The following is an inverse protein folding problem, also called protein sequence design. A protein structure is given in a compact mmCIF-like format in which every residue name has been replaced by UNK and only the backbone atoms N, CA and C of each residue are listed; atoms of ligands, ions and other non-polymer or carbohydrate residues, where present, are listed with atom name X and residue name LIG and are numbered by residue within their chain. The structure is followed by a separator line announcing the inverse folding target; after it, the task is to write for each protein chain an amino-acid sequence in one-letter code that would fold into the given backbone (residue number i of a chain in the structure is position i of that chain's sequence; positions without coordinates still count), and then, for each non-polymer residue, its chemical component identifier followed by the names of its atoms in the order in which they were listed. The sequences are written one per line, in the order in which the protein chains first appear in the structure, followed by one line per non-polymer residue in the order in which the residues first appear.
data_IF_227605587786
#
_entry.id   IF_227605587786
#
_cell.length_a   1.000
_cell.length_b   1.000
_cell.length_c   1.000
_cell.angle_alpha   90.00
_cell.angle_beta   90.00
_cell.angle_gamma   90.00
#
_symmetry.space_group_name_H-M   'P 1'
#
loop_
_entity.id
_entity.type
_entity.pdbx_description
1 polymer ?
#
# COMPACT_ATOMS: atom_id res chain seq x y z
N UNK A 1 -36.51 36.19 5.04
CA UNK A 1 -37.54 35.13 4.66
C UNK A 1 -36.94 34.99 3.01
N UNK A 2 -36.58 33.93 3.30
CA UNK A 2 -36.09 32.88 1.20
C UNK A 2 -37.85 33.00 0.74
N UNK A 3 -38.01 33.47 -0.32
CA UNK A 3 -38.64 33.70 -0.99
C UNK A 3 -39.40 32.21 -1.65
N UNK A 4 -39.76 31.33 -1.61
CA UNK A 4 -39.87 30.35 -2.03
C UNK A 4 -41.23 30.48 -2.82
N UNK A 5 -40.90 30.06 -4.09
CA UNK A 5 -42.17 29.50 -5.20
C UNK A 5 -43.24 28.58 -5.06
N UNK A 6 -43.68 29.10 -3.89
CA UNK A 6 -44.89 27.87 -3.50
C UNK A 6 -45.95 27.88 -4.46
N UNK A 7 -46.12 28.53 -5.55
CA UNK A 7 -47.12 28.47 -6.59
C UNK A 7 -46.76 28.21 -7.83
N UNK A 8 -45.20 27.45 -8.12
CA UNK A 8 -44.58 26.28 -8.55
C UNK A 8 -44.35 25.34 -8.21
N UNK A 9 -44.32 24.59 -7.18
CA UNK A 9 -44.51 23.60 -6.15
C UNK A 9 -45.84 22.57 -6.72
N UNK A 10 -45.51 21.89 -7.52
CA UNK A 10 -47.22 20.97 -7.51
C UNK A 10 -46.42 19.35 -6.96
N UNK A 11 -47.15 18.52 -5.52
CA UNK A 11 -47.23 17.56 -5.37
C UNK A 11 -47.01 16.71 -6.38
N UNK A 12 -45.90 15.95 -6.24
CA UNK A 12 -45.42 14.77 -7.14
C UNK A 12 -45.84 13.13 -6.50
N UNK A 13 -45.70 13.25 -4.81
CA UNK A 13 -46.05 12.09 -4.43
C UNK A 13 -46.35 12.11 -2.90
N UNK A 14 -47.47 11.13 -1.94
CA UNK A 14 -47.59 11.60 -0.97
C UNK A 14 -47.24 9.75 -0.45
N UNK A 15 -45.96 9.18 0.80
CA UNK A 15 -46.09 8.13 1.24
C UNK A 15 -46.33 8.14 2.73
N UNK A 16 -47.40 7.77 3.04
CA UNK A 16 -47.63 7.67 4.52
C UNK A 16 -46.66 6.34 4.67
N UNK A 17 -46.32 6.49 5.75
CA UNK A 17 -45.74 5.38 6.75
C UNK A 17 -46.51 5.03 8.37
N UNK A 18 -45.93 4.27 9.03
CA UNK A 18 -46.57 3.88 10.31
C UNK A 18 -46.39 5.29 11.60
N UNK A 19 -45.60 6.04 11.30
CA UNK A 19 -45.30 7.13 12.27
C UNK A 19 -45.38 8.43 11.31
N UNK A 20 -45.01 8.58 9.85
CA UNK A 20 -45.16 9.83 9.08
C UNK A 20 -45.68 10.24 7.88
N UNK A 21 -45.78 11.02 7.70
CA UNK A 21 -46.39 11.13 6.03
C UNK A 21 -44.86 12.01 5.16
N UNK A 22 -44.64 11.80 4.27
CA UNK A 22 -43.69 11.98 3.02
C UNK A 22 -44.08 12.56 2.05
N UNK A 23 -44.33 13.92 2.16
CA UNK A 23 -44.76 14.42 0.67
C UNK A 23 -43.51 15.30 0.15
N UNK A 24 -43.52 14.88 -1.47
CA UNK A 24 -42.74 15.26 -2.26
C UNK A 24 -43.66 15.72 -3.11
N UNK A 25 -42.78 17.19 -3.71
CA UNK A 25 -42.66 18.29 -4.47
C UNK A 25 -42.44 18.04 -5.75
N UNK A 26 -42.48 18.53 -7.13
CA UNK A 26 -41.25 18.68 -8.11
C UNK A 26 -41.62 20.31 -8.42
N UNK A 27 -40.72 21.24 -8.88
CA UNK A 27 -41.23 22.69 -9.58
C UNK A 27 -41.23 22.37 -10.34
N UNK A 28 -42.15 23.61 -11.08
CA UNK A 28 -42.85 23.75 -12.54
C UNK A 28 -42.44 24.69 -12.72
N UNK A 29 -41.80 25.06 -13.93
CA UNK A 29 -42.01 27.16 -13.94
C UNK A 29 -42.39 27.47 -15.44
N UNK A 30 -43.70 27.98 -15.86
CA UNK A 30 -44.68 28.29 -16.27
C UNK A 30 -45.20 26.98 -17.69
N UNK A 31 -45.34 25.79 -16.79
CA UNK A 31 -45.66 24.26 -17.32
C UNK A 31 -44.60 23.85 -17.39
N UNK A 32 -42.95 24.53 -17.47
CA UNK A 32 -41.61 23.33 -17.59
C UNK A 32 -41.34 23.12 -16.64
N UNK A 33 -40.59 21.60 -16.44
CA UNK A 33 -40.11 21.09 -14.97
C UNK A 33 -39.28 21.52 -14.70
N UNK A 34 -38.67 22.06 -13.78
CA UNK A 34 -37.05 22.44 -13.07
C UNK A 34 -36.42 21.04 -12.77
N UNK A 35 -35.46 20.74 -13.46
CA UNK A 35 -34.67 20.16 -13.16
C UNK A 35 -33.88 20.41 -11.81
N UNK A 36 -34.10 18.96 -11.09
CA UNK A 36 -33.56 19.25 -9.56
C UNK A 36 -34.01 20.24 -8.34
N UNK A 37 -35.60 20.59 -9.00
CA UNK A 37 -35.77 21.26 -8.45
C UNK A 37 -37.35 20.17 -7.57
N UNK A 38 -36.66 19.99 -6.34
CA UNK A 38 -37.33 18.93 -5.50
C UNK A 38 -37.63 19.47 -3.63
N UNK A 39 -38.95 19.55 -3.44
CA UNK A 39 -38.97 19.85 -1.95
C UNK A 39 -39.74 18.56 -1.82
N UNK A 40 -38.97 18.34 -0.50
CA UNK A 40 -39.78 17.37 0.74
C UNK A 40 -40.43 17.40 2.07
N UNK A 41 -41.78 17.69 2.45
CA UNK A 41 -42.22 18.12 3.53
C UNK A 41 -42.34 16.26 4.36
N UNK A 42 -41.85 16.04 5.43
CA UNK A 42 -41.99 15.04 6.66
C UNK A 42 -43.18 15.83 7.08
N UNK A 43 -43.88 14.91 7.33
CA UNK A 43 -45.55 15.65 8.95
C UNK A 43 -45.31 14.03 9.94
N UNK A 44 -45.83 14.76 11.10
CA UNK A 44 -45.99 13.49 11.98
C UNK A 44 -47.48 13.27 11.57
N UNK A 45 -48.50 11.94 12.62
CA UNK A 45 -49.31 11.84 12.33
C UNK A 45 -50.26 12.90 12.55
N UNK A 46 -50.26 13.96 13.01
CA UNK A 46 -51.09 15.34 13.68
C UNK A 46 -50.77 16.08 12.81
N UNK A 47 -50.39 16.07 11.36
CA UNK A 47 -49.76 16.86 10.25
C UNK A 47 -49.10 18.06 10.63
N UNK A 48 -48.30 17.93 11.64
CA UNK A 48 -47.33 19.12 11.71
C UNK A 48 -45.99 18.82 11.28
N UNK A 49 -45.56 19.81 10.76
CA UNK A 49 -44.19 19.99 10.02
C UNK A 49 -43.06 19.57 10.77
N UNK A 50 -42.33 18.20 10.98
CA UNK A 50 -41.57 17.80 11.40
C UNK A 50 -39.72 17.31 10.47
N UNK A 51 -39.88 17.68 9.69
CA UNK A 51 -38.55 17.80 8.38
C UNK A 51 -39.22 18.77 7.21
N UNK A 52 -38.19 18.98 6.83
CA UNK A 52 -38.25 19.10 4.95
C UNK A 52 -36.18 19.19 4.41
N UNK A 53 -36.97 19.41 3.43
CA UNK A 53 -35.96 18.85 2.20
C UNK A 53 -36.20 20.12 1.10
N UNK A 54 -35.43 21.27 0.70
CA UNK A 54 -35.44 22.08 -0.18
C UNK A 54 -34.58 22.41 -0.92
N UNK A 55 -34.78 21.91 -2.40
CA UNK A 55 -33.98 22.69 -3.63
C UNK A 55 -35.17 22.69 -4.49
N UNK A 56 -35.08 24.57 -4.28
CA UNK A 56 -36.38 25.24 -4.66
C UNK A 56 -35.93 26.48 -5.57
N UNK A 57 -36.11 26.45 -6.53
CA UNK A 57 -34.95 27.82 -7.24
C UNK A 57 -35.77 28.82 -7.64
N UNK A 58 -36.35 30.22 -6.74
CA UNK A 58 -36.79 31.49 -7.16
C UNK A 58 -36.01 32.23 -8.66
N UNK A 59 -37.08 32.95 -8.88
CA UNK A 59 -36.46 34.03 -9.91
C UNK A 59 -35.92 33.69 -10.83
N UNK A 60 -36.44 32.24 -11.63
CA UNK A 60 -36.13 32.24 -12.72
C UNK A 60 -36.76 32.99 -14.01
N UNK A 61 -35.87 33.88 -14.58
CA UNK A 61 -36.35 34.82 -15.72
C UNK A 61 -35.43 34.57 -17.02
N UNK A 62 -35.48 33.07 -17.80
CA UNK A 62 -34.97 32.98 -18.41
C UNK A 62 -35.75 32.94 -19.96
N UNK A 63 -35.45 32.95 -20.98
CA UNK A 63 -36.79 32.76 -22.21
C UNK A 63 -36.71 31.56 -22.38
N UNK A 64 -38.58 31.22 -22.71
CA UNK A 64 -38.12 30.09 -22.54
C UNK A 64 -38.91 29.40 -23.85
N UNK A 65 -38.55 30.72 -25.32
CA UNK A 65 -38.20 30.17 -26.63
C UNK A 65 -37.29 29.69 -26.97
N UNK A 66 -36.60 28.39 -27.21
CA UNK A 66 -35.34 28.12 -27.53
C UNK A 66 -35.38 28.34 -28.85
N UNK A 67 -33.80 29.20 -29.08
CA UNK A 67 -33.20 29.27 -30.20
C UNK A 67 -32.46 28.13 -31.27
N UNK A 68 -32.12 26.68 -30.79
CA UNK A 68 -31.96 25.76 -31.42
C UNK A 68 -32.73 24.55 -31.47
N UNK A 69 -32.72 24.04 -32.63
CA UNK A 69 -33.48 23.35 -32.90
C UNK A 69 -32.60 21.62 -32.25
N UNK A 70 -33.87 20.64 -32.17
CA UNK A 70 -33.18 18.73 -32.24
C UNK A 70 -31.58 18.98 -32.95
N UNK A 71 -31.35 19.37 -34.36
CA UNK A 71 -30.69 18.99 -35.28
C UNK A 71 -28.97 19.01 -34.08
N UNK A 72 -29.15 20.50 -33.43
CA UNK A 72 -27.97 20.67 -32.07
C UNK A 72 -27.83 20.14 -31.49
N UNK A 73 -29.14 19.82 -30.53
CA UNK A 73 -28.86 19.40 -29.51
C UNK A 73 -28.12 17.78 -29.84
N UNK A 74 -28.61 17.08 -31.16
CA UNK A 74 -28.67 15.95 -31.02
C UNK A 74 -26.75 15.49 -30.86
N UNK A 75 -26.19 16.51 -31.90
CA UNK A 75 -24.97 16.69 -32.53
C UNK A 75 -23.82 16.93 -31.39
N UNK A 76 -24.45 17.87 -30.58
CA UNK A 76 -23.75 17.91 -29.32
C UNK A 76 -23.78 16.83 -27.97
N UNK A 77 -25.26 16.09 -28.35
CA UNK A 77 -25.41 15.20 -27.45
C UNK A 77 -25.28 13.74 -27.76
N UNK A 78 -24.40 13.48 -29.20
CA UNK A 78 -23.66 12.67 -29.71
C UNK A 78 -22.11 13.08 -29.91
N UNK A 79 -21.96 13.88 -30.00
CA UNK A 79 -20.35 14.35 -29.95
C UNK A 79 -19.40 12.88 -29.34
N UNK A 80 -18.39 12.79 -29.52
CA UNK A 80 -17.49 11.59 -28.60
C UNK A 80 -18.38 10.55 -28.05
N UNK A 81 -19.44 9.90 -28.72
CA UNK A 81 -19.86 8.22 -28.71
C UNK A 81 -19.96 7.54 -29.85
N UNK A 82 -19.36 6.86 -29.44
CA UNK A 82 -19.06 5.48 -30.57
C UNK A 82 -20.42 4.28 -30.33
N UNK A 83 -20.66 3.52 -31.16
CA UNK A 83 -21.46 2.48 -31.57
C UNK A 83 -22.86 2.98 -31.08
N UNK A 84 -23.32 4.15 -31.68
CA UNK A 84 -24.62 5.13 -31.30
C UNK A 84 -25.81 4.05 -31.87
N UNK A 85 -26.10 3.23 -30.97
CA UNK A 85 -28.16 2.77 -31.38
C UNK A 85 -28.88 3.51 -31.86
N UNK A 86 -29.07 4.06 -30.58
CA UNK A 86 -30.43 5.29 -31.09
C UNK A 86 -30.29 6.65 -30.70
N UNK A 87 -30.81 7.70 -30.80
CA UNK A 87 -30.91 8.92 -30.25
C UNK A 87 -32.29 9.35 -30.11
N UNK A 88 -32.64 10.00 -28.79
CA UNK A 88 -33.96 10.15 -28.95
C UNK A 88 -34.39 11.56 -27.76
N UNK A 89 -35.15 12.87 -28.55
CA UNK A 89 -34.89 13.85 -27.70
C UNK A 89 -36.63 14.07 -26.83
N UNK A 90 -36.44 14.41 -25.86
CA UNK A 90 -37.36 14.62 -25.06
C UNK A 90 -38.37 15.76 -25.62
N UNK A 91 -39.35 15.37 -25.39
CA UNK A 91 -40.34 16.40 -26.52
C UNK A 91 -40.96 17.61 -25.57
N UNK A 92 -40.62 17.49 -24.27
CA UNK A 92 -40.76 18.90 -23.10
C UNK A 92 -39.37 19.38 -23.22
N UNK A 93 -39.32 20.78 -22.90
CA UNK A 93 -38.15 21.69 -22.54
C UNK A 93 -38.13 21.23 -21.52
N UNK A 94 -36.90 21.42 -20.40
CA UNK A 94 -36.55 21.49 -18.78
C UNK A 94 -35.94 23.17 -18.47
N UNK A 95 -36.07 23.33 -17.46
CA UNK A 95 -35.16 24.69 -16.57
C UNK A 95 -34.26 24.00 -15.83
N UNK A 96 -33.27 23.99 -16.38
CA UNK A 96 -31.72 23.02 -15.23
C UNK A 96 -31.24 24.56 -14.76
N UNK A 97 -31.72 24.37 -13.09
CA UNK A 97 -30.77 25.28 -12.41
C UNK A 97 -29.07 24.93 -11.98
N UNK A 98 -28.11 25.90 -12.35
CA UNK A 98 -26.43 25.48 -12.22
C UNK A 98 -26.52 26.51 -11.01
N UNK A 99 -26.05 25.33 -9.98
CA UNK A 99 -25.33 26.03 -8.52
C UNK A 99 -23.92 26.86 -9.23
N UNK A 100 -23.88 28.26 -9.05
CA UNK A 100 -22.85 29.24 -8.85
C UNK A 100 -22.07 29.72 -7.90
N UNK A 101 -20.96 29.77 -7.66
CA UNK A 101 -20.91 30.65 -6.50
C UNK A 101 -21.60 31.72 -5.76
N UNK A 102 -21.94 31.34 -4.88
CA UNK A 102 -23.30 32.30 -3.89
C UNK A 102 -24.46 32.57 -4.81
N UNK A 103 -24.61 31.64 -5.53
CA UNK A 103 -26.08 32.27 -7.11
C UNK A 103 -26.52 30.87 -7.73
N UNK A 104 -27.19 30.79 -8.59
CA UNK A 104 -28.03 30.02 -9.56
C UNK A 104 -28.15 30.48 -11.03
N UNK A 105 -27.52 30.10 -11.85
CA UNK A 105 -27.70 30.05 -13.41
C UNK A 105 -28.90 29.20 -13.59
N UNK A 106 -29.70 29.98 -14.50
CA UNK A 106 -31.01 28.48 -15.35
C UNK A 106 -30.72 28.88 -16.41
N UNK A 107 -30.43 27.51 -17.03
CA UNK A 107 -31.15 27.23 -18.65
C UNK A 107 -31.96 26.57 -19.05
N UNK A 108 -32.23 27.04 -20.39
CA UNK A 108 -33.39 26.10 -20.85
C UNK A 108 -32.72 25.15 -21.71
N UNK A 109 -33.26 23.88 -21.34
CA UNK A 109 -32.42 22.64 -22.12
C UNK A 109 -33.36 21.71 -22.47
N UNK A 110 -32.69 21.14 -23.64
CA UNK A 110 -33.47 20.33 -24.45
C UNK A 110 -32.35 18.64 -23.54
N UNK A 111 -33.52 17.20 -22.99
CA UNK A 111 -33.00 16.16 -22.63
C UNK A 111 -32.85 15.54 -24.13
N UNK A 112 -31.38 14.93 -24.10
CA UNK A 112 -31.24 13.80 -25.01
C UNK A 112 -31.03 12.51 -24.52
N UNK A 113 -31.58 11.46 -24.80
CA UNK A 113 -31.18 10.07 -24.61
C UNK A 113 -30.30 9.45 -26.04
N UNK A 114 -29.28 9.13 -25.59
CA UNK A 114 -27.85 8.36 -26.65
C UNK A 114 -28.25 6.82 -25.96
N UNK A 115 -27.82 5.96 -27.12
CA UNK A 115 -28.16 4.71 -26.26
C UNK A 115 -26.77 3.79 -27.38
N UNK A 116 -25.99 3.49 -26.66
CA UNK A 116 -24.79 3.33 -27.44
C UNK A 116 -24.48 1.45 -26.80
N UNK A 117 -23.63 0.54 -27.91
CA UNK A 117 -23.21 -0.44 -26.99
C UNK A 117 -21.23 -0.89 -27.15
N UNK A 118 -20.51 -0.65 -26.30
CA UNK A 118 -19.35 -0.64 -26.50
C UNK A 118 -18.63 -2.22 -26.02
N UNK A 119 -17.99 -2.90 -26.66
CA UNK A 119 -17.58 -4.03 -26.41
C UNK A 119 -18.42 -4.84 -25.61
N UNK A 120 -19.72 -5.30 -26.06
CA UNK A 120 -21.06 -5.74 -25.90
C UNK A 120 -21.78 -5.05 -24.74
N UNK A 121 -21.39 -4.20 -23.88
CA UNK A 121 -21.59 -3.21 -22.46
C UNK A 121 -22.45 -2.56 -23.36
N UNK A 122 -24.32 -2.44 -23.22
CA UNK A 122 -24.77 -1.03 -23.58
C UNK A 122 -24.66 0.03 -22.37
N UNK A 123 -24.49 0.85 -23.03
CA UNK A 123 -25.11 2.44 -21.88
C UNK A 123 -26.37 2.99 -22.54
N UNK A 124 -26.75 4.17 -21.76
CA UNK A 124 -27.85 5.23 -22.30
C UNK A 124 -27.91 6.38 -21.53
N UNK A 125 -26.64 7.12 -22.33
CA UNK A 125 -26.24 8.50 -21.54
C UNK A 125 -27.69 9.61 -21.90
N UNK A 126 -28.36 9.93 -20.54
CA UNK A 126 -28.85 10.90 -20.31
C UNK A 126 -28.43 12.11 -20.87
N UNK A 127 -28.23 13.34 -21.47
CA UNK A 127 -27.71 14.31 -21.70
C UNK A 127 -28.51 15.77 -21.75
N UNK A 128 -28.13 16.54 -21.29
CA UNK A 128 -28.77 18.04 -21.13
C UNK A 128 -28.08 19.06 -21.69
N UNK A 129 -28.71 19.78 -23.09
CA UNK A 129 -28.21 20.67 -24.00
C UNK A 129 -28.92 21.79 -23.81
N UNK A 130 -28.30 23.06 -23.42
CA UNK A 130 -28.92 24.30 -24.05
C UNK A 130 -29.17 24.50 -25.08
N UNK A 131 -30.98 24.70 -24.58
CA UNK A 131 -32.03 24.65 -25.89
C UNK A 131 -31.47 26.11 -26.83
N UNK A 132 -30.39 27.07 -26.09
CA UNK A 132 -29.78 28.53 -26.77
C UNK A 132 -29.17 28.79 -27.99
N UNK A 133 -28.05 27.69 -27.19
CA UNK A 133 -26.36 27.83 -27.67
C UNK A 133 -26.35 26.53 -28.50
N UNK A 134 -26.79 25.55 -27.70
CA UNK A 134 -26.69 24.13 -28.31
C UNK A 134 -25.22 23.74 -27.18
N UNK A 135 -24.75 23.86 -26.55
CA UNK A 135 -23.84 23.41 -25.47
C UNK A 135 -24.13 22.52 -24.95
N UNK A 136 -23.66 21.21 -24.54
CA UNK A 136 -23.42 20.04 -23.48
C UNK A 136 -23.03 20.33 -22.38
N UNK A 137 -24.38 20.92 -21.36
CA UNK A 137 -24.48 21.26 -19.75
C UNK A 137 -23.92 19.75 -18.92
N UNK A 138 -24.36 18.77 -19.60
CA UNK A 138 -23.94 17.60 -18.59
C UNK A 138 -24.42 16.23 -19.73
N UNK A 139 -24.04 15.18 -19.31
CA UNK A 139 -23.79 14.13 -19.74
C UNK A 139 -23.65 12.91 -18.37
N UNK A 140 -24.73 12.36 -18.35
CA UNK A 140 -24.58 10.75 -17.38
C UNK A 140 -24.89 9.46 -18.14
N UNK A 141 -24.05 8.13 -17.67
CA UNK A 141 -24.93 6.56 -17.87
C UNK A 141 -26.04 6.94 -17.18
N UNK A 142 -27.06 6.06 -17.21
CA UNK A 142 -28.16 5.85 -16.68
C UNK A 142 -27.74 4.09 -16.44
N UNK A 143 -27.61 3.78 -17.17
CA UNK A 143 -27.45 1.80 -17.14
C UNK A 143 -26.20 1.90 -15.54
N UNK A 144 -26.87 0.89 -14.70
CA UNK A 144 -26.00 0.69 -13.82
C UNK A 144 -25.63 -0.60 -14.21
N UNK A 145 -24.76 -0.82 -14.07
CA UNK A 145 -23.74 -2.30 -14.63
C UNK A 145 -23.55 -2.46 -13.24
N UNK A 146 -23.21 -4.14 -12.54
CA UNK A 146 -22.21 -4.58 -11.59
C UNK A 146 -21.29 -5.46 -12.22
N UNK A 147 -20.73 -4.75 -13.36
CA UNK A 147 -19.80 -5.25 -13.68
C UNK A 147 -18.87 -5.78 -12.21
N UNK A 148 -18.38 -7.25 -12.29
CA UNK A 148 -17.53 -7.65 -11.71
C UNK A 148 -15.98 -7.20 -11.74
N UNK A 149 -15.47 -6.39 -10.99
CA UNK A 149 -13.94 -6.15 -11.65
C UNK A 149 -13.17 -6.67 -12.61
N UNK A 150 -12.74 -6.17 -13.12
CA UNK A 150 -12.55 -7.60 -14.49
C UNK A 150 -10.94 -7.94 -13.31
N UNK A 151 -10.85 -9.29 -13.92
CA UNK A 151 -10.46 -10.11 -12.60
C UNK A 151 -9.36 -9.50 -12.51
N UNK A 152 -9.22 -9.61 -10.88
CA UNK A 152 -7.74 -8.59 -10.45
C UNK A 152 -6.65 -9.71 -10.65
N UNK A 153 -6.72 -11.13 -11.00
CA UNK A 153 -5.60 -11.62 -11.27
C UNK A 153 -5.97 -12.76 -9.96
N UNK A 154 -4.83 -13.70 -10.16
CA UNK A 154 -4.61 -13.98 -8.66
C UNK A 154 -4.14 -13.63 -7.96
N UNK A 155 -4.22 -13.26 -6.48
CA UNK A 155 -3.98 -12.07 -5.70
C UNK A 155 -3.03 -13.20 -4.63
N UNK A 156 -1.54 -13.06 -4.14
CA UNK A 156 -0.91 -14.05 -3.63
C UNK A 156 -0.91 -12.71 -2.08
N UNK A 157 -1.13 -13.80 -0.75
CA UNK A 157 -0.59 -13.23 0.53
C UNK A 157 0.23 -14.03 0.98
N UNK A 158 1.33 -14.19 1.01
CA UNK A 158 2.62 -14.64 1.21
C UNK A 158 2.93 -14.91 3.01
N UNK A 159 3.06 -16.10 3.67
CA UNK A 159 3.66 -15.63 4.94
C UNK A 159 3.92 -16.89 5.29
N UNK A 160 5.48 -17.00 6.75
CA UNK A 160 5.86 -18.25 7.15
C UNK A 160 6.20 -17.56 8.67
N UNK A 161 6.33 -18.84 9.35
CA UNK A 161 6.64 -18.75 10.65
C UNK A 161 8.03 -19.09 11.07
N UNK A 162 8.13 -17.71 11.93
CA UNK A 162 9.73 -17.42 12.11
C UNK A 162 10.17 -17.02 13.94
N UNK A 163 11.09 -17.25 14.27
CA UNK A 163 11.80 -16.49 15.27
C UNK A 163 11.97 -15.14 15.27
N UNK A 164 11.31 -14.45 15.57
CA UNK A 164 11.59 -12.45 15.68
C UNK A 164 12.26 -11.94 16.35
N UNK A 165 13.03 -12.83 17.29
CA UNK A 165 14.23 -12.54 17.98
C UNK A 165 15.11 -13.83 17.95
N UNK A 166 14.55 -14.94 18.95
CA UNK A 166 15.63 -16.08 19.07
C UNK A 166 14.35 -16.89 19.65
N UNK A 167 14.96 -18.39 19.22
CA UNK A 167 14.52 -19.59 19.65
C UNK A 167 13.92 -19.81 21.17
N UNK A 168 13.91 -19.11 22.60
CA UNK A 168 13.21 -19.22 23.64
C UNK A 168 12.08 -18.12 23.37
N UNK A 169 12.09 -17.08 22.55
CA UNK A 169 10.41 -16.53 22.25
C UNK A 169 10.00 -17.35 21.11
N UNK A 170 8.36 -17.02 21.44
CA UNK A 170 7.58 -18.41 20.70
C UNK A 170 7.61 -17.45 19.19
N UNK A 171 7.57 -18.27 18.04
CA UNK A 171 7.37 -17.78 16.59
C UNK A 171 6.25 -17.23 16.14
N UNK A 172 6.54 -16.22 15.55
CA UNK A 172 5.34 -15.29 14.78
C UNK A 172 5.19 -15.51 13.30
N UNK A 173 3.56 -15.63 12.96
CA UNK A 173 3.73 -15.72 11.41
C UNK A 173 3.39 -14.29 11.06
N UNK A 174 4.92 -14.33 9.93
CA UNK A 174 5.00 -12.98 9.49
C UNK A 174 5.05 -12.86 7.92
N UNK A 175 4.86 -11.89 7.34
CA UNK A 175 4.85 -11.63 5.90
C UNK A 175 6.40 -12.57 4.83
N UNK A 176 6.18 -12.73 3.69
CA UNK A 176 7.42 -13.28 3.12
C UNK A 176 7.75 -11.63 2.15
N UNK A 177 8.08 -11.30 2.77
CA UNK A 177 8.68 -9.90 2.35
C UNK A 177 9.97 -9.89 0.79
N UNK A 178 9.36 -9.98 0.16
CA UNK A 178 10.36 -9.22 -1.45
C UNK A 178 10.68 -10.94 -1.83
N UNK A 179 9.85 -12.15 -1.63
CA UNK A 179 9.65 -13.70 -2.06
C UNK A 179 9.96 -13.52 -3.69
N UNK A 180 10.62 -14.17 -3.95
CA UNK A 180 9.80 -14.43 -5.66
C UNK A 180 9.22 -15.54 -5.63
N UNK A 181 8.78 -15.27 -6.87
CA UNK A 181 7.77 -16.32 -7.40
C UNK A 181 7.43 -16.11 -8.83
N UNK A 182 7.61 -17.59 -9.24
CA UNK A 182 7.65 -17.61 -10.91
C UNK A 182 6.14 -17.80 -11.28
N UNK A 183 5.13 -17.09 -11.65
CA UNK A 183 3.96 -17.13 -12.50
C UNK A 183 4.20 -17.35 -13.84
N UNK A 184 3.45 -18.49 -14.41
CA UNK A 184 3.30 -18.65 -15.70
C UNK A 184 4.79 -18.48 -16.30
N UNK A 185 6.15 -18.46 -15.85
CA UNK A 185 7.30 -18.61 -16.52
C UNK A 185 7.97 -17.51 -16.07
N UNK A 186 6.92 -16.36 -15.31
CA UNK A 186 7.59 -14.88 -15.11
C UNK A 186 7.62 -14.92 -14.00
N UNK A 187 9.27 -14.35 -13.17
CA UNK A 187 9.35 -14.01 -12.36
C UNK A 187 8.99 -12.61 -11.49
N UNK A 188 8.35 -12.62 -10.45
CA UNK A 188 7.86 -11.64 -10.04
C UNK A 188 8.42 -11.63 -8.03
N UNK A 189 8.07 -10.73 -7.74
CA UNK A 189 8.30 -10.24 -5.94
C UNK A 189 7.16 -9.73 -5.29
N UNK A 190 6.35 -10.32 -3.97
CA UNK A 190 6.10 -9.94 -3.20
C UNK A 190 6.78 -8.70 -2.57
N UNK A 191 5.49 -7.86 -2.25
CA UNK A 191 6.30 -6.53 -1.60
C UNK A 191 6.68 -6.98 -0.27
N UNK A 192 6.86 -5.42 0.65
CA UNK A 192 7.60 -5.85 1.76
C UNK A 192 6.27 -6.37 2.51
N UNK A 193 4.91 -6.03 2.36
CA UNK A 193 3.85 -6.66 3.22
C UNK A 193 3.17 -8.49 2.95
N UNK A 194 4.37 -9.20 1.90
CA UNK A 194 4.18 -9.81 1.64
C UNK A 194 2.72 -10.46 0.43
N UNK A 195 2.71 -9.01 -0.24
CA UNK A 195 1.70 -9.02 -0.97
C UNK A 195 2.27 -9.08 -2.24
N UNK A 196 1.32 -9.66 -3.50
CA UNK A 196 1.75 -9.84 -4.88
C UNK A 196 0.79 -10.29 -5.61
N UNK A 197 -0.28 -9.03 -6.23
CA UNK A 197 -1.46 -9.29 -7.27
C UNK A 197 -0.50 -9.53 -8.65
N UNK A 198 -0.91 -10.90 -8.96
CA UNK A 198 0.05 -11.22 -10.86
C UNK A 198 -1.02 -10.73 -11.90
N UNK A 199 -2.00 -9.61 -11.99
CA UNK A 199 -2.69 -9.82 -12.92
C UNK A 199 -3.02 -10.75 -13.47
N UNK A 200 -2.89 -11.85 -13.44
CA UNK A 200 -3.11 -13.27 -14.53
C UNK A 200 -4.32 -13.82 -13.91
N UNK A 201 -5.56 -14.19 -14.94
CA UNK A 201 -6.43 -14.99 -14.26
C UNK A 201 -6.30 -16.61 -13.74
N UNK A 202 -6.53 -16.89 -12.82
CA UNK A 202 -6.28 -18.43 -12.33
C UNK A 202 -7.56 -19.46 -13.03
N UNK A 203 -7.32 -20.89 -13.40
CA UNK A 203 -5.96 -21.37 -11.83
C UNK A 203 -4.42 -21.41 -12.97
N UNK A 204 -3.47 -20.81 -12.19
CA UNK A 204 -2.15 -20.73 -12.36
C UNK A 204 -1.22 -21.35 -12.18
N UNK A 205 -0.21 -22.31 -12.48
CA UNK A 205 0.99 -22.64 -11.81
C UNK A 205 1.98 -21.28 -11.46
N UNK A 206 1.93 -21.70 -10.14
CA UNK A 206 3.38 -20.60 -9.48
C UNK A 206 4.41 -21.62 -8.88
N UNK A 207 5.31 -20.75 -8.85
CA UNK A 207 6.41 -21.71 -8.15
C UNK A 207 7.14 -20.96 -6.90
N UNK A 208 6.81 -21.04 -6.09
CA UNK A 208 7.65 -20.41 -4.91
C UNK A 208 9.33 -20.75 -4.50
N UNK A 209 9.94 -19.88 -4.26
CA UNK A 209 11.48 -19.74 -3.97
C UNK A 209 11.57 -19.20 -2.66
N UNK A 210 12.17 -19.82 -1.55
CA UNK A 210 13.02 -19.31 -0.21
C UNK A 210 14.21 -18.41 -0.91
N UNK A 211 14.19 -17.87 -1.66
CA UNK A 211 14.98 -16.42 -2.33
C UNK A 211 13.99 -15.51 -3.12
N UNK A 212 14.92 -14.15 -3.22
CA UNK A 212 13.69 -12.84 -3.12
C UNK A 212 15.11 -11.86 -3.42
N UNK A 213 14.87 -10.44 -3.11
CA UNK A 213 15.32 -9.40 -3.88
C UNK A 213 16.78 -9.24 -3.02
N UNK A 214 16.89 -9.51 -1.53
CA UNK A 214 17.49 -9.00 -0.79
C UNK A 214 18.93 -10.48 -0.36
N UNK A 215 17.76 -11.72 -0.33
CA UNK A 215 18.35 -12.57 0.06
C UNK A 215 18.19 -14.28 -0.41
N UNK A 216 18.92 -14.87 -0.87
CA UNK A 216 18.96 -16.35 -1.56
C UNK A 216 19.39 -17.42 -0.58
N UNK A 217 18.05 -17.75 -0.01
CA UNK A 217 18.57 -19.00 1.11
C UNK A 217 18.96 -20.52 0.50
N UNK A 218 19.95 -21.23 0.99
CA UNK A 218 20.57 -22.26 0.65
C UNK A 218 20.72 -22.74 1.67
N UNK A 219 20.84 -24.77 1.55
CA UNK A 219 21.15 -25.54 2.27
C UNK A 219 21.78 -26.72 1.36
N UNK A 220 22.71 -26.95 1.83
CA UNK A 220 23.33 -28.03 0.72
C UNK A 220 23.35 -27.73 -0.53
N UNK A 221 23.92 -26.22 -1.16
CA UNK A 221 23.77 -25.69 -1.99
C UNK A 221 22.21 -26.12 -2.84
N UNK A 222 21.37 -25.98 -2.40
CA UNK A 222 19.98 -25.93 -2.82
C UNK A 222 18.81 -24.93 -1.48
N UNK A 223 18.26 -24.51 -2.95
CA UNK A 223 17.37 -23.23 -2.27
C UNK A 223 15.87 -24.03 -2.08
N UNK A 224 15.74 -23.71 -1.17
CA UNK A 224 14.01 -24.39 -0.73
C UNK A 224 13.05 -23.82 -1.62
N UNK A 225 12.26 -24.75 -2.26
CA UNK A 225 10.77 -24.37 -3.19
C UNK A 225 9.77 -25.54 -3.21
N UNK A 226 8.75 -24.49 -3.94
CA UNK A 226 7.39 -26.21 -3.65
C UNK A 226 7.00 -25.34 -4.80
N UNK A 227 5.99 -26.04 -5.46
CA UNK A 227 4.84 -25.25 -6.83
C UNK A 227 3.26 -25.54 -6.00
N UNK A 228 2.91 -24.55 -6.71
CA UNK A 228 0.93 -24.59 -6.51
C UNK A 228 0.22 -23.74 -7.45
N UNK A 229 -0.97 -24.12 -7.42
CA UNK A 229 -2.20 -23.23 -8.31
C UNK A 229 -2.84 -22.61 -7.55
N UNK A 230 -2.63 -21.42 -7.86
CA UNK A 230 -3.19 -19.85 -7.88
C UNK A 230 -4.66 -20.45 -8.60
N UNK A 231 -5.41 -19.94 -7.56
CA UNK A 231 -6.81 -19.45 -8.05
C UNK A 231 -7.01 -17.86 -8.41
N UNK A 232 -8.38 -17.59 -9.08
CA UNK A 232 -8.67 -16.35 -9.35
C UNK A 232 -8.85 -15.35 -8.16
N UNK A 233 -8.62 -14.44 -7.86
CA UNK A 233 -8.61 -14.10 -6.54
C UNK A 233 -7.94 -14.32 -5.59
N UNK A 234 -8.16 -14.04 -3.78
CA UNK A 234 -7.36 -14.23 -2.81
C UNK A 234 -6.56 -15.51 -2.09
N UNK A 235 -5.21 -15.81 -2.47
CA UNK A 235 -4.58 -16.87 -2.12
C UNK A 235 -3.53 -16.88 -0.88
N UNK A 236 -3.99 -17.52 0.04
CA UNK A 236 -2.99 -17.57 1.60
C UNK A 236 -2.13 -18.34 1.27
N UNK A 237 -0.78 -18.21 1.06
CA UNK A 237 0.22 -18.78 0.37
C UNK A 237 0.75 -19.13 2.14
N UNK A 238 1.37 -20.10 2.58
CA UNK A 238 2.61 -20.66 3.61
C UNK A 238 3.59 -21.00 3.18
N UNK A 239 4.88 -20.76 3.66
CA UNK A 239 6.07 -21.07 3.23
C UNK A 239 6.56 -22.73 4.13
N UNK A 240 5.47 -22.92 5.15
CA UNK A 240 6.51 -23.23 6.31
C UNK A 240 6.56 -24.89 6.18
N UNK A 241 5.60 -25.59 5.41
CA UNK A 241 5.79 -26.80 4.40
C UNK A 241 7.13 -26.97 3.60
N UNK A 242 7.09 -26.02 3.11
CA UNK A 242 8.32 -25.59 2.05
C UNK A 242 10.07 -25.68 2.82
N UNK A 243 10.01 -25.57 3.71
CA UNK A 243 11.17 -25.27 4.35
C UNK A 243 11.09 -25.30 5.68
N UNK A 244 12.34 -25.16 6.50
CA UNK A 244 12.35 -25.18 8.04
C UNK A 244 12.42 -23.50 8.90
N UNK A 245 12.66 -23.66 9.98
CA UNK A 245 12.29 -22.34 10.26
C UNK A 245 13.72 -21.45 10.71
N UNK A 246 14.90 -22.57 10.80
CA UNK A 246 16.01 -21.56 10.84
C UNK A 246 16.48 -21.48 9.04
N UNK A 247 15.91 -21.76 7.86
CA UNK A 247 15.66 -20.94 6.99
C UNK A 247 14.98 -19.78 6.39
N UNK A 248 13.48 -20.12 7.26
CA UNK A 248 12.77 -19.22 7.16
C UNK A 248 12.96 -17.90 7.60
N UNK A 249 13.70 -17.86 9.35
CA UNK A 249 14.26 -16.74 10.46
C UNK A 249 15.58 -16.01 9.39
N UNK A 250 16.14 -16.83 8.86
CA UNK A 250 17.47 -16.05 8.30
C UNK A 250 17.15 -14.98 6.71
N UNK A 251 15.87 -15.68 6.08
CA UNK A 251 15.63 -15.40 4.96
C UNK A 251 14.59 -13.76 5.50
N UNK A 252 13.61 -14.25 6.60
CA UNK A 252 13.19 -12.63 6.70
C UNK A 252 14.40 -11.61 7.67
N UNK A 253 15.25 -11.89 8.55
CA UNK A 253 15.82 -11.42 9.13
C UNK A 253 16.90 -10.55 8.25
N UNK A 254 17.30 -10.99 6.94
CA UNK A 254 17.60 -10.32 5.80
C UNK A 254 16.93 -9.31 5.20
N UNK A 255 15.98 -9.67 5.07
CA UNK A 255 15.01 -8.30 4.76
C UNK A 255 14.51 -7.36 5.34
N UNK A 256 15.10 -7.37 7.05
CA UNK A 256 14.55 -6.62 7.76
C UNK A 256 16.03 -5.53 8.07
N UNK A 257 16.89 -6.83 7.82
CA UNK A 257 18.40 -5.49 7.91
C UNK A 257 18.27 -4.86 7.12
N UNK A 258 18.41 -5.53 5.01
CA UNK A 258 18.67 -4.44 4.51
C UNK A 258 17.34 -3.28 4.41
N UNK A 259 16.44 -3.36 4.86
CA UNK A 259 15.17 -2.44 4.88
C UNK A 259 15.71 -1.15 5.77
N UNK A 260 16.05 -2.00 6.79
CA UNK A 260 16.94 -1.18 7.37
C UNK A 260 17.78 0.15 7.64
N UNK A 261 18.89 -0.53 6.94
CA UNK A 261 19.69 0.24 6.08
C UNK A 261 19.39 0.90 4.90
N UNK A 262 18.47 0.75 4.12
CA UNK A 262 17.73 1.61 3.37
C UNK A 262 17.09 3.17 4.17
N UNK A 263 16.81 2.80 4.88
CA UNK A 263 16.08 3.82 5.80
C UNK A 263 17.21 4.82 6.49
N UNK A 264 18.36 4.41 6.62
CA UNK A 264 19.68 5.30 7.21
C UNK A 264 20.67 5.68 5.85
N UNK A 265 20.95 4.76 5.20
CA UNK A 265 21.50 5.25 3.93
C UNK A 265 20.88 4.72 2.87
N UNK A 266 19.95 5.65 2.43
CA UNK A 266 18.82 5.52 1.26
C UNK A 266 19.68 5.71 -0.02
N UNK A 267 21.19 5.92 -0.04
CA UNK A 267 21.73 6.45 -1.36
C UNK A 267 23.56 5.16 -1.72
N UNK A 268 23.01 4.47 -0.59
CA UNK A 268 23.66 3.41 -0.57
C UNK A 268 23.04 1.91 -1.04
N UNK A 269 23.77 1.79 -2.26
CA UNK A 269 22.92 0.65 -2.84
C UNK A 269 23.76 0.01 -3.14
N UNK A 270 24.87 -0.50 -2.52
CA UNK A 270 25.73 -1.43 -2.61
C UNK A 270 25.22 -3.20 -2.09
N UNK A 271 23.83 -3.26 -1.46
CA UNK A 271 23.95 -4.28 -0.54
C UNK A 271 21.94 -4.41 -1.89
N UNK A 272 22.22 -3.56 -2.70
CA UNK A 272 20.58 -3.75 -3.70
C UNK A 272 20.97 -4.99 -4.70
N UNK A 273 21.43 -6.72 -3.88
CA UNK A 273 21.73 -7.41 -5.01
C UNK A 273 20.66 -9.13 -3.25
N UNK A 274 20.50 -9.91 -4.28
CA UNK A 274 20.53 -11.02 -3.18
C UNK A 274 21.47 -11.65 -2.93
N UNK A 275 21.40 -11.39 -1.31
CA UNK A 275 22.96 -11.77 -0.72
C UNK A 275 22.44 -13.58 -0.69
N UNK A 276 23.76 -14.04 -1.07
CA UNK A 276 23.76 -15.61 -0.58
C UNK A 276 23.54 -16.39 0.48
N UNK A 277 22.65 -16.92 1.17
CA UNK A 277 22.43 -16.90 2.93
C UNK A 277 22.47 -18.22 3.27
N UNK A 278 23.54 -18.72 3.48
CA UNK A 278 23.83 -20.04 3.72
C UNK A 278 23.58 -21.12 5.19
N UNK A 279 22.32 -21.82 5.25
CA UNK A 279 21.99 -21.98 6.44
C UNK A 279 22.74 -23.75 6.75
N UNK A 280 22.86 -24.21 8.15
CA UNK A 280 23.14 -25.34 8.36
C UNK A 280 24.37 -25.76 7.36
N UNK A 281 25.70 -25.35 7.61
CA UNK A 281 27.07 -25.14 6.76
C UNK A 281 27.61 -26.37 7.90
N UNK A 282 28.09 -26.93 7.65
CA UNK A 282 29.15 -27.86 7.91
C UNK A 282 30.16 -27.15 9.44
N UNK A 283 29.91 -27.54 10.61
CA UNK A 283 30.86 -26.81 11.81
C UNK A 283 29.05 -26.64 12.67
N UNK A 284 30.14 -26.22 14.24
CA UNK A 284 29.03 -25.85 15.21
C UNK A 284 29.19 -24.66 15.90
N UNK A 285 28.40 -23.92 16.54
CA UNK A 285 28.60 -22.56 17.50
C UNK A 285 28.87 -21.29 16.79
N UNK A 286 29.16 -21.44 15.77
CA UNK A 286 29.48 -19.80 14.20
C UNK A 286 28.34 -19.36 13.66
N UNK A 287 28.60 -18.28 13.32
CA UNK A 287 28.33 -17.61 11.71
C UNK A 287 29.25 -16.98 11.49
N UNK A 288 29.23 -16.54 10.06
CA UNK A 288 30.50 -15.50 9.65
C UNK A 288 30.07 -15.42 7.93
N UNK A 289 30.35 -13.81 7.49
CA UNK A 289 30.74 -13.74 6.55
C UNK A 289 32.08 -13.79 5.63
N UNK A 290 31.54 -14.07 4.34
CA UNK A 290 33.01 -14.64 3.68
C UNK A 290 33.80 -13.53 2.44
N UNK A 291 33.07 -12.33 2.55
CA UNK A 291 33.39 -11.82 1.28
C UNK A 291 32.05 -11.55 0.31
N UNK A 292 31.10 -12.99 0.20
CA UNK A 292 30.04 -12.88 -0.64
C UNK A 292 28.88 -13.37 -0.31
N UNK A 293 29.00 -14.12 0.83
CA UNK A 293 27.84 -14.67 1.44
C UNK A 293 27.69 -15.30 3.01
N UNK A 294 26.93 -14.91 3.75
CA UNK A 294 26.71 -15.19 4.95
C UNK A 294 26.50 -16.80 5.65
N UNK A 295 26.80 -17.20 5.99
CA UNK A 295 26.83 -18.72 6.88
C UNK A 295 26.67 -18.75 8.00
N UNK A 296 26.04 -19.99 8.07
CA UNK A 296 25.40 -20.04 9.76
C UNK A 296 25.57 -21.68 9.62
N UNK A 297 26.20 -22.24 10.60
CA UNK A 297 26.53 -23.52 11.20
C UNK A 297 25.11 -24.06 11.73
N UNK A 298 25.54 -25.73 11.48
CA UNK A 298 24.54 -26.33 11.84
C UNK A 298 24.24 -26.34 13.54
N UNK A 299 22.79 -26.69 13.96
CA UNK A 299 22.54 -26.53 15.43
C UNK A 299 23.68 -27.70 15.95
N UNK A 300 24.44 -27.59 16.99
CA UNK A 300 25.16 -28.71 17.88
C UNK A 300 26.00 -27.71 18.38
N UNK A 301 26.98 -29.07 19.57
CA UNK A 301 27.87 -28.41 20.50
C UNK A 301 27.11 -27.19 21.58
N UNK A 302 26.23 -27.54 21.42
CA UNK A 302 25.51 -26.59 22.47
C UNK A 302 24.58 -25.33 22.25
N UNK A 303 24.82 -25.02 20.60
CA UNK A 303 24.32 -23.96 20.20
C UNK A 303 23.08 -24.32 19.33
N UNK A 304 22.01 -23.42 19.57
CA UNK A 304 21.27 -23.15 18.34
C UNK A 304 21.95 -22.46 17.29
N UNK A 305 21.26 -22.73 16.19
CA UNK A 305 21.65 -22.55 14.58
C UNK A 305 21.63 -20.85 14.77
N UNK A 306 22.37 -20.00 14.71
CA UNK A 306 22.35 -18.72 14.53
C UNK A 306 21.39 -18.55 13.41
N UNK A 307 20.51 -18.98 12.35
CA UNK A 307 20.13 -19.00 11.46
C UNK A 307 19.09 -18.06 11.86
N UNK A 308 18.58 -18.87 13.21
CA UNK A 308 17.60 -18.36 13.87
C UNK A 308 17.59 -17.47 15.04
N UNK A 309 18.98 -16.92 15.15
CA UNK A 309 19.19 -15.45 16.61
C UNK A 309 18.89 -14.10 15.65
N UNK A 310 17.97 -13.43 15.56
CA UNK A 310 18.49 -12.30 14.58
C UNK A 310 19.67 -11.18 14.60
N UNK A 311 19.65 -11.24 15.92
CA UNK A 311 20.37 -10.03 16.08
C UNK A 311 22.17 -10.84 15.35
N UNK A 312 22.86 -11.81 15.22
CA UNK A 312 23.78 -12.98 14.59
C UNK A 312 23.62 -12.63 12.86
N UNK A 313 22.34 -12.76 12.67
CA UNK A 313 22.17 -12.69 11.26
C UNK A 313 22.15 -11.34 11.30
N UNK A 314 21.49 -10.01 11.78
CA UNK A 314 22.23 -8.82 10.97
C UNK A 314 23.27 -8.53 11.33
N UNK A 315 24.62 -8.79 12.18
CA UNK A 315 25.62 -8.81 12.63
C UNK A 315 26.27 -9.56 11.52
N UNK A 316 26.23 -10.61 10.85
CA UNK A 316 26.73 -10.89 9.57
C UNK A 316 26.54 -10.51 8.49
N UNK A 317 24.98 -9.52 8.17
CA UNK A 317 24.88 -8.88 7.44
C UNK A 317 25.62 -7.59 7.29
N UNK A 318 25.97 -7.19 8.57
CA UNK A 318 26.73 -5.71 8.95
C UNK A 318 28.37 -5.93 8.35
N UNK A 319 28.37 -6.75 8.66
CA UNK A 319 30.07 -7.58 7.97
C UNK A 319 30.03 -7.32 6.59
N UNK A 320 28.69 -8.04 5.47
CA UNK A 320 28.55 -7.62 4.12
C UNK A 320 28.33 -6.15 4.06
N UNK A 321 27.97 -5.28 4.95
CA UNK A 321 27.49 -3.72 4.91
C UNK A 321 28.72 -2.65 4.87
N UNK A 322 29.58 -3.59 5.31
CA UNK A 322 31.08 -2.72 5.69
C UNK A 322 32.10 -2.96 4.60
N UNK A 323 31.91 -4.32 3.99
CA UNK A 323 32.43 -4.49 2.71
C UNK A 323 31.73 -3.77 1.72
N UNK A 324 30.84 -3.66 1.38
CA UNK A 324 30.30 -3.61 0.11
C UNK A 324 30.21 -1.70 0.03
N UNK A 325 30.29 -1.51 1.67
CA UNK A 325 30.38 0.11 1.61
C UNK A 325 31.84 0.97 1.21
N UNK A 326 32.48 0.35 1.98
CA UNK A 326 34.18 0.84 1.95
C UNK A 326 34.84 0.27 0.42
N UNK A 327 34.40 -0.79 -0.45
CA UNK A 327 34.30 -1.13 -1.37
C UNK A 327 33.74 -0.01 -2.46
N UNK A 328 32.80 0.72 -2.19
CA UNK A 328 32.24 1.39 -3.33
C UNK A 328 33.16 2.60 -3.70
N UNK A 329 33.65 3.20 -1.92
CA UNK A 329 34.71 3.97 -1.65
C UNK A 329 36.23 3.82 -1.92
N UNK A 330 36.26 2.24 -2.76
CA UNK A 330 37.61 2.57 -3.07
C UNK A 330 38.45 2.09 -2.18
N UNK A 331 38.25 1.38 -1.13
CA UNK A 331 38.88 1.90 0.25
C UNK A 331 38.49 -0.15 0.71
N UNK A 332 39.14 -0.41 1.63
CA UNK A 332 39.20 -1.88 2.26
C UNK A 332 38.74 -1.45 3.85
N UNK A 333 38.39 -2.32 4.68
CA UNK A 333 37.68 -2.11 5.94
C UNK A 333 39.00 -3.32 6.69
N UNK A 334 40.35 -2.73 6.85
CA UNK A 334 41.38 -3.53 7.33
C UNK A 334 41.72 -3.55 9.17
N UNK A 335 40.72 -3.14 9.61
CA UNK A 335 40.57 -2.94 11.37
C UNK A 335 39.39 -3.56 11.96
N UNK A 336 39.45 -4.82 12.00
CA UNK A 336 39.07 -6.18 12.22
C UNK A 336 37.90 -5.31 13.87
N UNK A 337 38.79 -4.96 14.52
CA UNK A 337 37.76 -4.77 16.02
C UNK A 337 37.00 -3.49 15.65
N UNK A 338 37.38 -3.08 14.67
CA UNK A 338 36.11 -2.03 14.27
C UNK A 338 35.17 -2.58 13.10
N UNK A 339 35.78 -3.49 12.23
CA UNK A 339 34.21 -4.07 11.94
C UNK A 339 33.29 -5.03 12.68
N UNK A 340 34.04 -5.67 13.36
CA UNK A 340 33.18 -6.26 14.89
C UNK A 340 32.25 -5.36 15.31
N UNK A 341 32.78 -3.89 15.63
CA UNK A 341 31.89 -3.07 16.28
C UNK A 341 30.97 -2.36 15.52
N UNK A 342 31.07 -2.12 14.20
CA UNK A 342 30.44 -1.91 13.23
C UNK A 342 29.16 -2.70 12.91
N UNK A 343 29.78 -4.19 12.96
CA UNK A 343 28.28 -5.14 12.75
C UNK A 343 27.32 -4.89 13.92
N UNK A 344 28.11 -4.92 14.78
CA UNK A 344 27.09 -4.95 15.92
C UNK A 344 26.32 -3.48 16.38
N UNK A 345 26.90 -2.67 15.98
CA UNK A 345 26.13 -1.74 15.46
C UNK A 345 24.80 -1.61 14.70
N UNK A 346 24.97 -2.19 13.66
CA UNK A 346 24.02 -2.24 12.89
C UNK A 346 23.04 -3.35 13.47
N UNK A 347 23.41 -4.56 14.38
CA UNK A 347 22.22 -5.27 14.86
C UNK A 347 21.93 -4.56 15.90
N UNK A 348 22.25 -3.66 16.89
CA UNK A 348 21.75 -3.13 17.97
C UNK A 348 21.03 -1.89 17.84
N UNK A 349 21.34 -1.31 16.45
CA UNK A 349 20.09 -0.39 15.95
C UNK A 349 18.41 -0.77 15.24
N UNK A 350 18.26 -2.22 15.34
CA UNK A 350 17.78 -2.72 14.96
C UNK A 350 16.60 -3.02 17.06
N UNK A 351 17.34 -3.94 17.09
CA UNK A 351 17.07 -4.77 18.34
C UNK A 351 16.98 -3.62 19.75
N UNK A 352 17.47 -2.53 19.59
CA UNK A 352 17.35 -1.81 20.77
C UNK A 352 18.14 -2.21 22.23
N UNK A 353 18.71 -4.10 21.59
CA UNK A 353 19.56 -4.67 22.91
C UNK A 353 21.20 -4.17 22.96
N UNK A 354 21.11 -4.01 24.29
CA UNK A 354 22.64 -4.03 24.77
C UNK A 354 23.24 -5.30 25.16
N UNK A 355 22.60 -6.50 24.86
CA UNK A 355 23.32 -8.09 24.92
C UNK A 355 23.30 -8.52 23.52
N UNK A 356 24.09 -8.80 22.91
CA UNK A 356 23.80 -9.66 21.44
C UNK A 356 24.15 -10.79 21.59
N UNK A 357 22.95 -11.93 20.65
CA UNK A 357 23.47 -12.97 20.55
C UNK A 357 22.64 -13.83 21.75
N UNK A 358 21.57 -13.28 22.53
CA UNK A 358 20.78 -13.75 22.96
C UNK A 358 20.06 -14.37 22.95
N UNK A 359 19.91 -15.68 23.25
CA UNK A 359 19.35 -17.07 22.60
C UNK A 359 20.37 -18.35 21.89
N UNK A 360 21.82 -17.68 21.72
CA UNK A 360 22.69 -18.67 21.28
C UNK A 360 23.37 -20.18 21.52
N UNK A 361 22.66 -20.04 23.14
CA UNK A 361 23.21 -21.52 23.59
C UNK A 361 21.50 -21.58 23.53
N UNK A 362 21.65 -23.14 23.38
CA UNK A 362 20.61 -24.48 23.57
C UNK A 362 19.86 -24.60 25.33
N UNK A 363 20.69 -24.06 25.87
CA UNK A 363 20.72 -24.32 27.23
C UNK A 363 20.26 -23.03 28.38
N UNK A 364 20.73 -22.11 27.93
CA UNK A 364 21.17 -20.75 28.40
C UNK A 364 20.75 -19.72 28.00
N UNK A 365 19.13 -19.26 27.76
CA UNK A 365 19.19 -17.74 27.30
C UNK A 365 19.76 -16.56 27.29
N UNK A 366 20.66 -16.31 28.29
CA UNK A 366 21.31 -15.46 28.42
C UNK A 366 22.92 -15.59 28.10
N UNK A 367 23.41 -16.40 27.55
CA UNK A 367 24.61 -17.30 27.12
C UNK A 367 24.87 -16.39 25.87
N UNK A 368 25.90 -14.87 25.70
CA UNK A 368 26.48 -14.57 24.23
C UNK A 368 27.62 -15.54 24.04
N UNK A 369 27.26 -15.92 22.46
CA UNK A 369 28.36 -16.87 21.68
C UNK A 369 29.70 -16.08 22.02
N UNK A 370 31.20 -17.02 22.35
CA UNK A 370 32.69 -16.15 22.75
C UNK A 370 33.34 -15.36 21.70
N UNK A 371 32.73 -15.58 20.47
CA UNK A 371 33.02 -15.10 19.49
C UNK A 371 32.70 -13.37 19.68
N UNK A 372 31.14 -13.24 20.17
CA UNK A 372 30.67 -12.04 20.48
C UNK A 372 30.65 -11.11 21.77
N UNK A 373 31.53 -11.88 22.52
CA UNK A 373 31.71 -11.77 24.05
C UNK A 373 32.50 -9.90 24.01
N UNK A 374 32.69 -9.36 23.38
CA UNK A 374 33.46 -8.07 23.65
C UNK A 374 32.86 -6.85 23.72
N UNK A 375 31.09 -6.46 24.02
CA UNK A 375 30.52 -5.75 24.26
C UNK A 375 29.25 -6.10 24.78
N UNK A 376 29.38 -6.60 26.50
CA UNK A 376 28.47 -5.86 27.40
C UNK A 376 28.98 -4.56 27.50
N UNK A 377 27.86 -3.47 27.03
CA UNK A 377 28.16 -2.00 27.21
C UNK A 377 26.67 -1.55 28.37
N UNK A 378 26.98 -1.87 29.11
CA UNK A 378 26.06 -1.17 29.97
C UNK A 378 26.50 0.44 30.15
N UNK A 379 25.33 1.05 28.91
CA UNK A 379 25.25 2.49 28.96
C UNK A 379 24.29 2.92 28.84
N UNK A 380 23.77 4.14 30.06
CA UNK A 380 22.33 4.30 30.67
C UNK A 380 21.23 4.78 29.28
N UNK A 381 20.17 4.74 29.31
CA UNK A 381 19.30 5.55 28.18
C UNK A 381 19.90 6.97 27.89
N UNK A 382 20.06 7.80 28.86
CA UNK A 382 20.20 9.36 28.85
C UNK A 382 21.62 10.07 27.90
N UNK A 383 22.46 9.08 27.70
CA UNK A 383 23.82 9.28 27.34
C UNK A 383 23.51 9.16 25.39
N UNK A 384 22.71 8.68 25.21
CA UNK A 384 22.87 8.32 23.66
C UNK A 384 22.48 9.33 22.33
N UNK A 385 22.36 11.13 22.86
CA UNK A 385 22.23 12.01 21.79
C UNK A 385 23.26 12.37 21.65
N UNK A 386 24.42 11.85 21.98
CA UNK A 386 25.97 12.68 21.67
C UNK A 386 27.04 12.06 21.10
N UNK A 387 27.04 10.43 20.29
CA UNK A 387 27.77 9.60 20.02
C UNK A 387 27.64 9.50 18.24
N UNK A 388 26.03 10.49 17.37
CA UNK A 388 26.41 10.83 15.90
C UNK A 388 26.42 11.92 15.97
N UNK A 389 27.50 12.48 15.30
CA UNK A 389 27.01 13.86 14.35
C UNK A 389 28.08 13.74 13.41
N UNK A 390 28.04 12.55 12.08
CA UNK A 390 28.61 12.61 10.99
C UNK A 390 28.01 11.71 9.77
N UNK A 391 26.48 12.73 9.63
CA UNK A 391 25.92 12.72 8.77
C UNK A 391 24.63 13.77 8.22
N UNK A 392 25.19 14.96 8.31
CA UNK A 392 24.27 16.18 8.03
C UNK A 392 25.08 16.75 6.98
N UNK A 393 24.87 17.16 5.93
CA UNK A 393 25.48 17.93 4.96
C UNK A 393 26.41 19.08 5.43
N UNK A 394 27.52 18.97 4.25
CA UNK A 394 28.16 19.63 3.95
C UNK A 394 27.61 21.42 4.48
N UNK A 395 28.31 22.44 5.56
CA UNK A 395 27.96 23.33 5.52
C UNK A 395 29.56 24.40 6.16
N UNK A 396 30.45 24.52 5.19
CA UNK A 396 31.55 25.29 5.91
C UNK A 396 31.24 26.26 7.50
N UNK A 397 31.87 26.08 8.19
CA UNK A 397 32.47 26.77 9.47
C UNK A 397 33.58 26.30 10.22
N UNK A 398 34.64 26.92 10.60
CA UNK A 398 35.84 26.65 10.90
C UNK A 398 35.54 26.85 12.20
N UNK A 399 36.58 26.13 13.12
CA UNK A 399 36.51 25.87 14.68
C UNK A 399 37.22 24.34 15.02
N UNK A 400 38.64 24.35 15.05
CA UNK A 400 39.48 23.06 15.44
C UNK A 400 38.71 23.21 17.03
N UNK A 401 38.43 21.79 17.40
CA UNK A 401 37.77 21.73 18.38
C UNK A 401 39.31 20.77 19.17
N UNK A 402 39.75 21.15 20.34
CA UNK A 402 41.23 20.24 20.91
C UNK A 402 40.30 18.86 21.68
N UNK A 403 40.90 17.93 20.94
CA UNK A 403 40.61 16.70 22.05
C UNK A 403 41.43 16.93 23.98
N UNK A 404 40.50 16.96 25.12
CA UNK A 404 41.15 16.77 26.09
C UNK A 404 41.05 15.07 26.65
N UNK A 405 42.73 14.44 26.86
CA UNK A 405 42.67 13.07 27.18
C UNK A 405 41.99 12.78 28.50
N UNK A 406 40.95 11.77 28.19
CA UNK A 406 40.65 11.26 29.69
C UNK A 406 40.83 9.44 29.31
N UNK A 407 41.65 9.21 29.49
CA UNK A 407 42.32 8.00 29.75
C UNK A 407 41.53 7.10 30.68
N UNK A 408 40.62 5.74 29.70
CA UNK A 408 40.27 4.73 30.51
C UNK A 408 41.39 3.53 30.53
N UNK A 409 41.36 3.17 31.93
CA UNK A 409 42.47 2.66 32.00
C UNK A 409 42.07 0.80 32.15
N UNK A 410 42.82 -0.14 31.43
CA UNK A 410 42.13 -1.25 31.08
C UNK A 410 43.31 -2.49 32.41
N UNK A 411 43.03 -2.72 33.32
CA UNK A 411 43.29 -4.05 33.82
C UNK A 411 43.09 -5.51 33.63
N UNK A 412 43.56 -6.46 33.36
CA UNK A 412 43.81 -7.56 32.37
C UNK A 412 43.01 -8.71 33.17
#
# INVERSE_FOLDING_TARGET
MYPLPMDQLSVSAVYPTQKHTYVHFIQVHNGLPVLTGRVMVKLDLQGRVIAFGLDAYASIGISLNPAQGDAAAIASASAGLTNIGSVVVSPQLRVLPVPLYRGVEHHLVRVVEVATTENGTPARWECWVDANTGQLLYRQNRVMHHAPPASAGAEITGSSTVFTQNPFIPATLEPLANLRVVVNGVAQYLDPSGYLNTGLGGPISATFFLDGRWSRVETNGSTPSFVTTLQEGPNAISFDSGSNTRELSAYHHVNVIHEHVNTWLPTFVGMDFSLLTNVDVAGTCNAFYDGGSINFYEEGGGCQSYAQVAEVVYHEYGHAINDKFYGILSSDFTNGAMNEGYADLWAFTITQDPILADGSSCSTPTTTSGDMTRIRKSIPPTSWARCMPMARSSQVLGGTPTCSSGAISTSR
#
